data_IF_680455835368
#
_entry.id   IF_680455835368
#
_cell.length_a   1.000
_cell.length_b   1.000
_cell.length_c   1.000
_cell.angle_alpha   90.00
_cell.angle_beta   90.00
_cell.angle_gamma   90.00
#
_symmetry.space_group_name_H-M   'P 1'
#
loop_
_entity.id
_entity.type
_entity.pdbx_description
1 polymer ?
#
# COMPACT_ATOMS: atom_id res chain seq x y z
N UNK A 1 -14.46 30.27 -3.84
CA UNK A 1 -14.76 28.68 -3.13
C UNK A 1 -14.70 27.74 -4.34
N UNK A 2 -13.92 26.71 -3.90
CA UNK A 2 -13.63 25.63 -5.17
C UNK A 2 -14.32 24.34 -4.41
N UNK A 3 -15.20 23.88 -5.49
CA UNK A 3 -15.68 22.28 -4.84
C UNK A 3 -14.74 21.38 -5.74
N UNK A 4 -14.28 20.38 -5.05
CA UNK A 4 -13.89 19.30 -5.63
C UNK A 4 -14.88 17.93 -4.99
N UNK A 5 -14.89 17.62 -6.85
CA UNK A 5 -15.79 16.58 -6.66
C UNK A 5 -15.20 15.19 -6.57
N UNK A 6 -14.90 13.92 -5.82
CA UNK A 6 -14.59 12.94 -6.34
C UNK A 6 -14.84 12.08 -6.86
N UNK A 7 -14.68 11.21 -7.72
CA UNK A 7 -15.22 10.25 -8.81
C UNK A 7 -14.46 8.79 -8.09
N UNK A 8 -15.57 8.10 -7.98
CA UNK A 8 -15.07 6.45 -7.61
C UNK A 8 -14.44 5.99 -8.41
N UNK A 9 -12.75 5.28 -8.43
CA UNK A 9 -12.50 4.60 -9.01
C UNK A 9 -11.68 3.23 -8.66
N UNK A 10 -11.66 2.16 -9.13
CA UNK A 10 -11.07 0.93 -8.98
C UNK A 10 -9.80 0.70 -9.85
N UNK A 11 -8.64 0.26 -9.08
CA UNK A 11 -7.64 0.66 -9.62
C UNK A 11 -6.87 -1.31 -9.13
N UNK A 12 -6.49 -2.22 -10.02
CA UNK A 12 -5.80 -2.85 -9.84
C UNK A 12 -4.27 -3.31 -9.94
N UNK A 13 -3.36 -3.22 -8.52
CA UNK A 13 -1.77 -2.91 -8.42
C UNK A 13 -1.36 -4.85 -8.19
N UNK A 14 -0.65 -5.33 -9.19
CA UNK A 14 -0.45 -6.12 -9.31
C UNK A 14 0.76 -6.84 -7.85
N UNK A 15 0.09 -7.92 -7.26
CA UNK A 15 0.55 -8.24 -5.73
C UNK A 15 2.55 -8.19 -5.83
N UNK A 16 3.36 -8.81 -6.74
CA UNK A 16 4.87 -8.12 -6.73
C UNK A 16 4.99 -6.65 -6.02
N UNK A 17 4.10 -5.85 -6.28
CA UNK A 17 4.56 -4.39 -5.69
C UNK A 17 4.07 -4.12 -4.59
N UNK A 18 2.71 -5.21 -3.58
CA UNK A 18 2.94 -4.15 -3.04
C UNK A 18 3.77 -4.42 -1.49
N UNK A 19 4.75 -5.01 -1.43
CA UNK A 19 6.18 -5.13 -0.50
C UNK A 19 6.59 -4.03 -0.86
N UNK A 20 7.15 -3.87 -2.14
CA UNK A 20 7.98 -2.29 -2.07
C UNK A 20 7.20 -1.00 -2.12
N UNK A 21 5.87 -1.42 -2.02
CA UNK A 21 4.68 -0.12 -2.03
C UNK A 21 4.64 -0.09 -0.35
N UNK A 22 4.35 -1.17 0.04
CA UNK A 22 4.46 -0.73 1.80
C UNK A 22 5.67 -0.52 2.18
N UNK A 23 6.78 -1.12 1.82
CA UNK A 23 8.17 -0.38 2.42
C UNK A 23 8.25 0.90 2.35
N UNK A 24 8.18 1.54 1.35
CA UNK A 24 8.23 2.80 0.88
C UNK A 24 7.04 4.02 1.66
N UNK A 25 5.52 3.93 1.67
CA UNK A 25 5.15 4.15 2.80
C UNK A 25 5.12 3.89 4.05
N UNK A 26 5.79 3.00 4.74
CA UNK A 26 6.35 2.89 5.75
C UNK A 26 7.57 3.95 6.10
N UNK A 27 8.37 3.95 5.06
CA UNK A 27 9.50 4.75 4.92
C UNK A 27 9.41 6.07 5.04
N UNK A 28 8.31 6.84 4.39
CA UNK A 28 7.67 7.93 4.38
C UNK A 28 6.87 8.49 5.24
N UNK A 29 6.74 7.36 6.37
CA UNK A 29 5.97 7.57 8.06
C UNK A 29 7.00 7.84 9.29
N UNK A 30 8.21 7.55 8.32
CA UNK A 30 9.18 7.12 9.50
C UNK A 30 8.97 6.30 11.21
N UNK A 31 8.92 6.36 11.87
CA UNK A 31 8.75 5.94 13.33
C UNK A 31 6.91 6.03 13.65
N UNK A 32 6.80 6.98 13.03
CA UNK A 32 4.89 6.69 13.12
C UNK A 32 4.45 5.76 12.49
N UNK A 33 5.26 4.83 11.48
CA UNK A 33 4.72 4.07 10.83
C UNK A 33 4.23 2.43 11.54
N UNK A 34 4.85 2.66 13.08
CA UNK A 34 4.27 1.65 14.14
C UNK A 34 3.22 2.07 14.48
N UNK A 35 2.66 2.90 14.66
CA UNK A 35 1.42 3.60 15.62
C UNK A 35 0.16 4.01 14.47
N UNK A 36 0.37 3.71 13.26
CA UNK A 36 -0.63 4.03 12.04
C UNK A 36 -1.46 2.62 11.34
N UNK A 37 -2.57 2.82 11.64
CA UNK A 37 -3.35 1.71 10.99
C UNK A 37 -3.17 1.52 9.43
N UNK A 38 -2.23 0.16 8.58
CA UNK A 38 -2.38 -0.17 7.89
C UNK A 38 -3.55 0.52 6.76
N UNK A 39 -4.24 0.67 5.56
CA UNK A 39 -4.65 0.65 4.89
C UNK A 39 -4.62 0.67 3.82
N UNK A 40 -5.14 0.71 2.62
CA UNK A 40 -5.03 0.26 0.80
C UNK A 40 -5.20 1.34 0.35
N UNK A 41 -5.32 2.68 1.48
CA UNK A 41 -5.23 3.99 0.65
C UNK A 41 -3.69 4.48 0.89
N UNK A 42 -2.50 4.27 1.52
CA UNK A 42 -1.03 4.37 1.69
C UNK A 42 -0.92 3.26 0.66
N UNK A 43 -1.17 1.97 0.20
CA UNK A 43 -0.95 1.49 -0.64
C UNK A 43 -0.94 1.77 -2.48
N UNK A 44 -2.15 2.52 -2.32
CA UNK A 44 -2.33 3.29 -3.75
C UNK A 44 -2.10 5.16 -3.91
N UNK A 45 -1.82 5.74 -2.65
CA UNK A 45 -1.40 6.84 -2.69
C UNK A 45 0.85 6.67 -3.48
N UNK A 46 0.92 5.44 -2.65
CA UNK A 46 2.40 5.27 -2.77
C UNK A 46 2.77 4.73 -4.56
N UNK A 47 1.85 3.68 -4.79
CA UNK A 47 1.81 3.39 -6.40
C UNK A 47 1.54 4.55 -7.54
N UNK A 48 0.44 5.64 -7.13
CA UNK A 48 0.49 7.12 -7.61
C UNK A 48 2.01 7.59 -7.35
N UNK A 49 2.77 7.49 -6.85
CA UNK A 49 3.73 8.60 -6.29
C UNK A 49 5.10 7.86 -6.78
N UNK A 50 5.32 6.57 -7.06
CA UNK A 50 6.04 5.89 -7.75
C UNK A 50 5.53 5.55 -9.65
N UNK A 51 4.70 6.21 -9.93
CA UNK A 51 4.60 6.50 -11.41
C UNK A 51 4.01 5.00 -11.82
N UNK A 52 3.29 4.11 -11.05
CA UNK A 52 2.66 2.82 -11.91
C UNK A 52 1.47 2.73 -11.97
N UNK A 53 0.78 3.96 -11.57
CA UNK A 53 -0.75 4.27 -12.13
C UNK A 53 -0.32 5.45 -12.81
N UNK A 54 -0.07 5.87 -14.33
CA UNK A 54 0.18 6.85 -14.73
C UNK A 54 -0.74 7.67 -15.56
N UNK A 55 -1.85 6.83 -15.38
CA UNK A 55 -3.22 7.85 -15.33
C UNK A 55 -3.31 8.31 -14.32
N UNK A 56 -3.48 8.30 -13.56
CA UNK A 56 -3.59 9.27 -12.16
C UNK A 56 -2.18 10.13 -11.80
N UNK A 57 -1.35 10.71 -12.64
CA UNK A 57 0.12 11.45 -12.60
C UNK A 57 -0.61 12.77 -12.11
N UNK A 58 -2.01 13.27 -12.81
CA UNK A 58 -2.44 14.17 -12.40
C UNK A 58 -2.89 14.64 -11.23
N UNK A 59 -3.03 13.67 -10.33
CA UNK A 59 -3.50 13.73 -8.64
C UNK A 59 -2.31 14.14 -8.30
N UNK A 60 -0.53 14.20 -8.17
CA UNK A 60 0.22 14.75 -7.69
C UNK A 60 0.37 15.66 -7.89
N UNK A 61 0.17 16.84 -6.30
CA UNK A 61 0.25 18.05 -6.71
C UNK A 61 1.38 18.78 -6.94
N UNK A 62 1.89 20.11 -6.85
CA UNK A 62 3.29 20.37 -7.01
C UNK A 62 4.09 20.59 -5.46
N UNK A 63 3.57 20.22 -4.58
CA UNK A 63 4.66 19.85 -3.66
C UNK A 63 4.99 18.51 -3.38
N UNK A 64 3.90 17.81 -4.35
CA UNK A 64 4.56 16.27 -4.52
C UNK A 64 3.40 15.10 -3.30
N UNK A 65 2.52 15.95 -2.86
CA UNK A 65 1.38 15.28 -2.62
C UNK A 65 0.32 14.49 -3.34
N UNK A 66 0.13 13.63 -3.14
CA UNK A 66 -1.25 12.88 -4.02
C UNK A 66 -2.92 13.46 -3.27
N UNK A 67 -3.38 14.16 -4.56
CA UNK A 67 -4.63 14.67 -3.87
C UNK A 67 -5.79 13.41 -4.15
N UNK A 68 -5.48 12.59 -3.01
CA UNK A 68 -6.46 11.11 -3.12
C UNK A 68 -7.20 10.83 -2.09
N UNK A 69 -8.70 11.04 -1.94
CA UNK A 69 -9.32 11.02 -0.92
C UNK A 69 -9.39 8.97 -0.70
N UNK A 70 -7.94 8.83 -0.07
CA UNK A 70 -8.18 7.59 0.73
C UNK A 70 -8.67 7.93 2.77
N UNK A 71 -9.49 8.21 2.79
CA UNK A 71 -10.40 8.52 4.14
C UNK A 71 -9.49 7.14 5.15
N UNK A 72 -8.50 7.61 6.06
CA UNK A 72 -8.09 6.46 7.07
C UNK A 72 -9.13 5.74 7.99
N UNK A 73 -9.43 7.28 8.34
CA UNK A 73 -10.86 6.82 9.19
C UNK A 73 -12.46 6.48 9.09
N UNK A 74 -12.45 6.37 7.27
CA UNK A 74 -13.65 5.50 6.52
C UNK A 74 -12.86 3.96 6.02
N UNK A 75 -11.46 4.28 5.63
CA UNK A 75 -11.38 3.15 4.97
C UNK A 75 -11.50 2.01 6.03
N UNK A 76 -11.57 0.60 5.89
CA UNK A 76 -11.26 -0.47 6.62
C UNK A 76 -9.61 -1.08 6.32
N UNK A 77 -9.35 -0.88 7.44
CA UNK A 77 -8.16 -1.16 7.86
C UNK A 77 -7.59 -2.31 7.38
N UNK A 78 -6.77 -2.99 7.01
CA UNK A 78 -5.76 -4.22 6.64
C UNK A 78 -5.73 -5.33 7.46
N UNK A 79 -6.53 -6.40 7.23
CA UNK A 79 -6.39 -7.59 8.45
C UNK A 79 -5.86 -8.60 8.29
N UNK A 80 -5.60 -9.48 9.08
CA UNK A 80 -4.54 -10.57 8.95
C UNK A 80 -4.75 -11.20 10.18
N UNK A 81 -5.91 -12.17 10.26
CA UNK A 81 -6.13 -13.25 10.91
C UNK A 81 -7.23 -12.66 11.89
N UNK A 82 -7.82 -11.58 11.46
CA UNK A 82 -8.35 -11.10 12.80
C UNK A 82 -7.92 -10.28 13.30
N UNK A 83 -6.82 -9.30 12.64
CA UNK A 83 -6.01 -8.21 13.39
C UNK A 83 -5.35 -7.21 12.71
N UNK A 84 -6.39 -5.83 12.98
CA UNK A 84 -5.53 -5.01 12.39
C UNK A 84 -4.06 -4.82 12.25
N UNK A 85 -3.46 -4.63 11.11
CA UNK A 85 -2.01 -4.47 10.52
C UNK A 85 -1.58 -2.70 11.30
N UNK A 86 -0.45 -2.75 11.76
CA UNK A 86 0.04 -1.41 11.23
C UNK A 86 0.94 -1.74 9.82
N UNK A 87 1.24 -0.29 9.45
CA UNK A 87 2.29 -0.29 7.87
C UNK A 87 3.50 -1.06 8.36
N UNK A 88 4.30 -1.26 9.53
CA UNK A 88 5.49 -1.94 10.15
C UNK A 88 4.99 -3.60 9.72
N UNK A 89 4.08 -3.85 10.49
CA UNK A 89 3.07 -5.52 10.39
C UNK A 89 2.72 -6.30 9.36
N UNK A 90 2.55 -5.10 8.42
CA UNK A 90 2.07 -5.28 6.89
C UNK A 90 3.07 -5.76 6.13
N UNK A 91 3.95 -4.45 6.13
CA UNK A 91 5.40 -4.93 5.51
C UNK A 91 6.38 -6.62 5.77
N UNK A 92 6.33 -6.69 7.28
CA UNK A 92 6.60 -8.01 8.03
C UNK A 92 5.76 -9.18 7.12
N UNK A 93 4.46 -9.25 7.11
CA UNK A 93 3.81 -10.22 6.85
C UNK A 93 3.61 -10.60 5.21
N UNK A 94 3.99 -9.19 4.35
CA UNK A 94 4.32 -9.48 2.94
C UNK A 94 5.43 -10.16 2.89
N UNK A 95 6.64 -10.10 3.47
CA UNK A 95 7.98 -10.64 3.32
C UNK A 95 8.13 -11.69 3.75
N UNK A 96 7.23 -12.02 4.68
CA UNK A 96 7.23 -14.22 5.23
C UNK A 96 6.43 -14.36 4.48
N UNK A 97 5.17 -14.12 3.95
CA UNK A 97 3.80 -14.72 2.44
C UNK A 97 5.71 -15.17 1.87
N UNK A 98 6.38 -14.06 0.75
CA UNK A 98 7.59 -14.51 -0.12
C UNK A 98 8.24 -14.97 0.60
N UNK A 99 8.91 -15.31 1.88
CA UNK A 99 9.81 -16.26 2.03
C UNK A 99 9.25 -17.57 2.21
N UNK A 100 7.86 -17.47 2.54
CA UNK A 100 7.17 -19.00 2.95
C UNK A 100 6.50 -19.77 1.25
N UNK A 101 7.11 -18.75 0.20
CA UNK A 101 6.22 -18.79 -1.07
C UNK A 101 7.32 -19.73 -1.79
N UNK A 102 8.56 -19.07 -1.44
CA UNK A 102 10.11 -19.24 -1.81
C UNK A 102 10.58 -20.91 -1.60
N UNK A 103 9.65 -20.92 -0.01
CA UNK A 103 10.68 -22.19 0.40
C UNK A 103 9.62 -23.24 -0.58
N UNK A 104 8.21 -22.93 -0.54
CA UNK A 104 7.42 -24.42 -1.40
C UNK A 104 7.98 -24.04 -2.64
N UNK A 105 8.30 -23.61 -3.45
CA UNK A 105 9.44 -23.54 -5.08
C UNK A 105 10.62 -24.37 -5.24
N UNK A 106 11.42 -24.13 -3.50
CA UNK A 106 12.65 -24.51 -3.85
C UNK A 106 12.32 -26.21 -3.14
N UNK A 107 11.55 -26.21 -2.54
CA UNK A 107 10.39 -28.10 -2.36
C UNK A 107 10.38 -28.72 -3.44
N UNK A 108 9.34 -28.26 -4.32
CA UNK A 108 9.08 -28.73 -5.61
C UNK A 108 10.00 -29.07 -6.79
N UNK A 109 11.10 -28.57 -7.06
CA UNK A 109 12.18 -28.69 -8.00
C UNK A 109 12.97 -29.46 -7.18
N UNK A 110 12.99 -30.51 -6.11
CA UNK A 110 13.41 -30.64 -5.28
C UNK A 110 13.20 -32.48 -5.26
N UNK A 111 12.12 -32.97 -6.36
CA UNK A 111 11.18 -33.39 -6.32
C UNK A 111 11.40 -34.58 -7.65
#
# INVERSE_FOLDING_TARGET
>A
MQVKVYVPKVVEIPSEYLPALAKRAADSLGERAEEVSATRGHLVRQAVQDGLLRDLDYLIGEDGTVDLVCDPGMEIPLELDNKTLTLAELLEALQYKRSWTSMKAAQSDAA
#
